data_IF_588144809635
#
_entry.id   IF_588144809635
#
_cell.length_a   1.000
_cell.length_b   1.000
_cell.length_c   1.000
_cell.angle_alpha   90.00
_cell.angle_beta   90.00
_cell.angle_gamma   90.00
#
_symmetry.space_group_name_H-M   'P 1'
#
loop_
_entity.id
_entity.type
_entity.pdbx_description
1 polymer ?
#
# COMPACT_ATOMS: atom_id res chain seq x y z
N UNK A 1 -69.43 -16.64 -3.31
CA UNK A 1 -69.34 -17.81 -4.26
C UNK A 1 -68.60 -17.10 -5.79
N UNK A 2 -67.30 -17.63 -6.21
CA UNK A 2 -67.11 -17.53 -7.51
C UNK A 2 -66.14 -15.69 -7.49
N UNK A 3 -64.86 -15.52 -7.79
CA UNK A 3 -63.93 -16.31 -7.99
C UNK A 3 -62.88 -15.71 -9.24
N UNK A 4 -61.60 -15.36 -9.38
CA UNK A 4 -61.15 -15.29 -10.25
C UNK A 4 -60.63 -13.95 -11.03
N UNK A 5 -59.41 -13.19 -10.81
CA UNK A 5 -58.40 -13.03 -11.45
C UNK A 5 -57.92 -12.72 -12.94
N UNK A 6 -57.69 -10.96 -12.96
CA UNK A 6 -56.51 -10.98 -13.52
C UNK A 6 -55.37 -10.03 -13.44
N UNK A 7 -54.16 -10.68 -13.04
CA UNK A 7 -52.60 -10.31 -13.17
C UNK A 7 -52.30 -8.83 -14.39
N UNK A 8 -51.82 -8.10 -13.76
CA UNK A 8 -51.24 -6.76 -14.68
C UNK A 8 -49.70 -6.21 -13.91
N UNK A 9 -49.16 -6.84 -14.17
CA UNK A 9 -47.66 -6.43 -14.66
C UNK A 9 -47.17 -5.32 -13.23
N UNK A 10 -47.07 -5.97 -12.31
CA UNK A 10 -45.91 -4.74 -11.49
C UNK A 10 -44.52 -5.26 -12.29
N UNK A 11 -44.02 -4.44 -12.93
CA UNK A 11 -42.53 -4.12 -13.30
C UNK A 11 -41.88 -4.28 -12.20
N UNK A 12 -41.07 -5.04 -11.45
CA UNK A 12 -40.09 -5.32 -10.24
C UNK A 12 -38.60 -5.06 -11.19
N UNK A 13 -38.88 -3.39 -10.97
CA UNK A 13 -37.40 -2.78 -10.99
C UNK A 13 -36.78 -3.30 -10.13
N UNK A 14 -35.79 -4.59 -10.52
CA UNK A 14 -34.80 -5.39 -9.04
C UNK A 14 -33.55 -4.33 -9.97
N UNK A 15 -33.60 -3.34 -9.12
CA UNK A 15 -31.91 -2.29 -8.86
C UNK A 15 -31.24 -3.73 -8.17
N UNK A 16 -30.19 -4.54 -9.11
CA UNK A 16 -29.37 -4.69 -8.46
C UNK A 16 -28.20 -3.84 -7.87
N UNK A 17 -28.58 -3.52 -6.60
CA UNK A 17 -27.65 -2.94 -5.90
C UNK A 17 -26.27 -4.11 -5.88
N UNK A 18 -25.14 -3.53 -7.20
CA UNK A 18 -23.79 -4.39 -6.90
C UNK A 18 -23.56 -4.32 -5.13
N UNK A 19 -23.59 -5.12 -4.68
CA UNK A 19 -22.94 -5.90 -3.41
C UNK A 19 -21.15 -6.02 -3.97
N UNK A 20 -20.70 -4.80 -3.70
CA UNK A 20 -19.19 -4.86 -4.29
C UNK A 20 -18.70 -5.90 -2.76
N UNK A 21 -18.23 -7.01 -3.73
CA UNK A 21 -17.75 -8.31 -2.98
C UNK A 21 -16.51 -7.64 -1.81
N UNK A 22 -16.59 -8.40 -0.73
CA UNK A 22 -15.18 -8.42 0.35
C UNK A 22 -13.75 -8.28 -0.31
N UNK A 23 -13.47 -8.52 -1.94
CA UNK A 23 -12.46 -8.38 -2.77
C UNK A 23 -12.38 -7.26 -3.59
N UNK A 24 -11.78 -6.35 -2.99
CA UNK A 24 -12.11 -4.95 -3.79
C UNK A 24 -10.67 -5.89 -4.27
N UNK A 25 -10.04 -5.64 -6.16
CA UNK A 25 -9.15 -5.99 -6.60
C UNK A 25 -7.71 -5.15 -5.20
N UNK A 26 -6.63 -6.13 -5.21
CA UNK A 26 -5.21 -5.55 -4.11
C UNK A 26 -4.68 -4.88 -5.55
N UNK A 27 -4.62 -5.09 -6.22
CA UNK A 27 -4.10 -3.93 -7.46
C UNK A 27 -4.98 -3.37 -8.64
N UNK A 28 -5.27 -1.98 -8.32
CA UNK A 28 -5.22 -0.89 -8.80
C UNK A 28 -4.31 0.11 -9.67
N UNK A 29 -5.00 0.56 -10.54
CA UNK A 29 -3.95 1.43 -11.38
C UNK A 29 -3.35 2.45 -10.11
N UNK A 30 -3.95 3.02 -9.32
CA UNK A 30 -3.27 3.38 -8.16
C UNK A 30 -2.28 3.08 -7.12
N UNK A 31 -2.72 1.97 -6.72
CA UNK A 31 -1.41 1.06 -5.86
C UNK A 31 -0.40 0.70 -7.23
N UNK A 32 -0.69 0.27 -8.26
CA UNK A 32 0.10 -0.33 -8.92
C UNK A 32 1.56 1.43 -9.23
N UNK A 33 1.02 2.12 -9.61
CA UNK A 33 1.81 3.81 -9.41
C UNK A 33 2.45 3.52 -8.15
N UNK A 34 2.07 3.76 -6.86
CA UNK A 34 1.90 3.79 -5.81
C UNK A 34 3.59 2.78 -5.33
N UNK A 35 3.28 1.80 -5.66
CA UNK A 35 4.20 0.76 -5.69
C UNK A 35 5.80 1.10 -6.73
N UNK A 36 5.17 1.48 -7.46
CA UNK A 36 6.09 2.04 -8.89
C UNK A 36 7.33 2.87 -7.87
N UNK A 37 6.17 3.98 -7.74
CA UNK A 37 6.82 5.36 -7.04
C UNK A 37 7.77 4.70 -5.40
N UNK A 38 7.34 3.71 -4.91
CA UNK A 38 7.60 2.94 -3.65
C UNK A 38 9.53 2.45 -3.69
N UNK A 39 9.17 1.93 -5.56
CA UNK A 39 10.52 0.94 -5.83
C UNK A 39 11.37 1.51 -5.81
N UNK A 40 11.40 3.17 -6.86
CA UNK A 40 11.73 4.24 -7.38
C UNK A 40 13.08 4.82 -6.47
N UNK A 41 11.95 5.39 -5.43
CA UNK A 41 13.00 6.14 -4.16
C UNK A 41 13.43 4.93 -3.21
N UNK A 42 13.14 3.83 -2.99
CA UNK A 42 13.97 3.03 -2.26
C UNK A 42 15.29 2.58 -3.32
N UNK A 43 15.58 2.92 -4.25
CA UNK A 43 16.46 2.39 -5.18
C UNK A 43 17.88 3.75 -5.35
N UNK A 44 17.03 4.98 -5.32
CA UNK A 44 17.10 6.54 -4.78
C UNK A 44 17.76 6.57 -3.27
N UNK A 45 17.49 6.34 -2.56
CA UNK A 45 17.94 6.28 -1.06
C UNK A 45 18.80 5.78 -0.95
N UNK A 46 19.21 4.41 -1.53
CA UNK A 46 20.57 3.42 -2.22
C UNK A 46 21.60 3.69 -2.29
N UNK A 47 21.22 4.75 -3.74
CA UNK A 47 22.20 5.66 -4.52
C UNK A 47 22.93 6.50 -3.24
N UNK A 48 21.86 7.04 -2.77
CA UNK A 48 22.38 8.16 -1.64
C UNK A 48 23.02 8.10 -0.75
N UNK A 49 23.08 7.01 -0.22
CA UNK A 49 23.82 6.27 0.76
C UNK A 49 25.07 6.08 0.25
N UNK A 50 24.88 5.27 -0.68
CA UNK A 50 26.15 4.60 -1.02
C UNK A 50 27.72 5.78 -1.81
N UNK A 51 26.55 7.04 -2.45
CA UNK A 51 27.12 8.48 -3.43
C UNK A 51 27.64 9.54 -2.38
N UNK A 52 26.76 9.40 -0.89
CA UNK A 52 26.95 10.14 0.14
C UNK A 52 26.19 11.42 0.12
N UNK A 53 25.63 11.62 -0.85
CA UNK A 53 24.19 12.68 -0.98
C UNK A 53 23.22 12.64 -0.21
N UNK A 54 23.57 13.69 0.82
CA UNK A 54 22.68 14.01 2.42
C UNK A 54 21.56 14.18 1.48
N UNK A 55 21.52 15.12 0.85
CA UNK A 55 20.33 15.99 -0.12
C UNK A 55 19.51 15.17 -0.64
N UNK A 56 19.34 14.20 -1.19
CA UNK A 56 18.80 12.92 -2.17
C UNK A 56 18.53 11.93 -0.90
N UNK A 57 19.60 11.65 -0.16
CA UNK A 57 19.20 10.87 1.16
C UNK A 57 17.76 10.94 1.73
N UNK A 58 17.62 12.75 2.08
CA UNK A 58 16.57 13.57 2.65
C UNK A 58 15.54 13.68 2.25
N UNK A 59 15.46 13.81 0.83
CA UNK A 59 14.51 14.17 -0.50
C UNK A 59 13.45 12.77 -0.69
N UNK A 60 14.46 11.71 -0.93
CA UNK A 60 13.65 10.86 -1.30
C UNK A 60 13.32 9.35 0.08
N UNK A 61 13.88 10.17 0.84
CA UNK A 61 13.19 9.25 2.30
C UNK A 61 11.45 9.67 2.58
N UNK A 62 12.25 11.22 2.53
CA UNK A 62 10.48 12.27 2.51
C UNK A 62 9.71 11.70 1.53
N UNK A 63 10.13 11.47 0.16
CA UNK A 63 9.26 11.46 -0.76
C UNK A 63 8.28 10.02 -0.23
N UNK A 64 9.11 8.87 0.21
CA UNK A 64 8.49 7.75 0.68
C UNK A 64 7.80 7.99 1.97
N UNK A 65 7.82 8.89 2.50
CA UNK A 65 6.85 8.84 3.34
C UNK A 65 5.41 9.86 3.05
N UNK A 66 5.56 10.74 2.26
CA UNK A 66 4.60 11.42 1.49
C UNK A 66 3.78 10.63 0.47
N UNK A 67 4.51 9.41 0.03
CA UNK A 67 3.57 8.22 -1.29
C UNK A 67 2.55 7.63 0.37
N UNK A 68 3.33 7.03 1.40
CA UNK A 68 2.21 6.37 2.53
C UNK A 68 0.38 7.45 2.81
N UNK A 69 0.83 8.33 2.77
CA UNK A 69 -0.53 9.52 2.52
C UNK A 69 -1.15 9.36 1.63
N UNK A 70 -0.85 8.68 0.38
CA UNK A 70 -1.94 9.14 -0.76
C UNK A 70 -2.92 8.18 -1.03
N UNK A 71 -4.09 7.83 -1.69
CA UNK A 71 -4.88 7.28 -1.97
C UNK A 71 -4.58 5.92 -2.08
N UNK A 72 -3.22 5.72 -3.00
CA UNK A 72 -3.18 4.42 -3.41
C UNK A 72 -2.52 3.52 -2.76
N UNK A 73 -2.08 4.14 -1.66
CA UNK A 73 -1.58 3.08 -0.17
C UNK A 73 -2.88 2.55 0.45
N UNK A 74 -3.89 3.10 0.59
CA UNK A 74 -4.97 2.73 1.64
C UNK A 74 -5.67 1.99 1.02
N UNK A 75 -5.60 0.86 -0.40
CA UNK A 75 -6.73 0.38 -0.92
C UNK A 75 -6.44 -1.05 -0.37
N UNK A 76 -6.12 -1.17 0.22
CA UNK A 76 -5.96 -2.87 1.40
C UNK A 76 -6.65 -2.18 2.32
N UNK A 77 -7.66 -3.07 2.94
CA UNK A 77 -8.08 -3.01 4.80
C UNK A 77 -8.09 -3.92 5.60
N UNK A 78 -7.43 -4.97 4.94
CA UNK A 78 -6.53 -6.07 6.11
C UNK A 78 -5.80 -5.76 7.28
N UNK A 79 -6.40 -6.29 8.09
CA UNK A 79 -5.12 -5.84 9.70
C UNK A 79 -3.97 -6.03 9.40
N UNK A 80 -3.39 -7.73 8.59
CA UNK A 80 -2.18 -7.55 8.53
C UNK A 80 -1.38 -6.75 7.53
N UNK A 81 -2.36 -5.71 6.82
CA UNK A 81 -1.70 -5.30 5.49
C UNK A 81 -1.60 -3.72 6.48
N UNK A 82 -2.21 -3.16 7.14
CA UNK A 82 -2.20 -2.15 8.14
C UNK A 82 -1.08 -2.49 8.83
N UNK A 83 -0.85 -2.77 9.51
CA UNK A 83 0.49 -3.69 10.60
C UNK A 83 1.78 -3.44 9.78
N UNK A 84 1.78 -4.21 8.47
CA UNK A 84 2.78 -4.35 7.84
C UNK A 84 3.26 -2.60 7.28
N UNK A 85 2.00 -1.53 6.92
CA UNK A 85 2.19 -0.52 6.29
C UNK A 85 2.44 0.50 7.48
N UNK A 86 2.03 0.25 8.76
CA UNK A 86 3.18 0.68 9.79
C UNK A 86 4.14 0.76 10.04
N UNK A 87 4.35 -0.82 10.43
CA UNK A 87 5.88 -1.32 10.14
C UNK A 87 6.50 -0.03 9.34
N UNK A 88 6.27 -0.21 7.77
CA UNK A 88 7.03 0.25 6.84
C UNK A 88 6.87 2.03 7.22
N UNK A 89 6.42 2.43 7.58
CA UNK A 89 6.11 4.13 7.84
C UNK A 89 7.34 4.52 9.17
N UNK A 90 7.07 3.41 10.59
CA UNK A 90 7.94 3.43 11.58
C UNK A 90 9.60 3.24 11.14
N UNK A 91 9.85 2.61 10.04
CA UNK A 91 10.98 2.39 9.53
C UNK A 91 11.88 3.66 8.89
N UNK A 92 10.57 4.21 7.89
CA UNK A 92 10.53 5.52 7.43
C UNK A 92 11.09 7.05 7.80
N UNK A 93 10.43 6.72 8.97
CA UNK A 93 10.26 7.90 10.31
C UNK A 93 12.29 8.00 11.08
N UNK A 94 12.62 6.78 11.06
CA UNK A 94 14.05 6.75 11.34
C UNK A 94 14.98 6.56 10.58
N UNK A 95 14.54 6.24 9.16
CA UNK A 95 15.16 6.27 7.99
C UNK A 95 15.24 8.35 7.75
N UNK A 96 14.11 8.75 8.00
CA UNK A 96 14.38 10.38 8.14
C UNK A 96 15.31 11.20 9.29
N UNK A 97 14.86 10.86 10.09
CA UNK A 97 15.88 10.89 11.47
C UNK A 97 17.15 10.87 11.06
N UNK A 98 17.65 9.61 10.70
CA UNK A 98 19.01 9.53 10.41
C UNK A 98 20.09 10.24 9.30
N UNK A 99 18.67 10.57 8.00
CA UNK A 99 19.18 11.51 7.40
C UNK A 99 19.59 12.59 7.47
N UNK A 100 18.63 13.42 8.30
CA UNK A 100 18.31 14.48 9.09
C UNK A 100 19.50 14.90 9.90
N UNK A 101 20.20 14.17 10.41
CA UNK A 101 21.15 13.64 11.26
C UNK A 101 22.31 13.75 10.81
N UNK A 102 22.17 13.24 9.50
CA UNK A 102 23.67 13.03 8.80
C UNK A 102 24.06 12.07 8.38
N UNK A 103 23.57 10.99 9.08
CA UNK A 103 24.95 9.99 9.82
C UNK A 103 24.10 8.65 8.79
N UNK A 104 25.15 8.87 7.92
CA UNK A 104 25.02 7.25 6.35
C UNK A 104 25.04 6.25 7.12
N UNK A 105 25.98 6.11 8.54
CA UNK A 105 26.22 4.34 9.06
C UNK A 105 24.44 4.11 9.30
N UNK A 106 23.76 4.88 10.17
CA UNK A 106 22.46 4.58 10.73
C UNK A 106 21.36 4.60 9.55
N UNK A 107 21.50 5.19 8.89
CA UNK A 107 20.93 5.38 7.79
C UNK A 107 20.81 3.92 6.76
N UNK A 108 22.14 3.35 6.58
CA UNK A 108 21.89 2.25 5.48
C UNK A 108 21.69 1.16 6.71
N UNK A 109 21.41 0.92 8.16
CA UNK A 109 20.90 -0.17 8.72
C UNK A 109 19.39 0.58 8.68
N UNK A 110 18.96 1.76 8.79
CA UNK A 110 17.26 1.95 8.71
C UNK A 110 17.00 1.66 7.23
N UNK A 111 17.65 1.80 6.12
CA UNK A 111 17.53 1.16 4.69
C UNK A 111 17.38 -0.34 4.50
N UNK A 112 17.71 -0.49 5.17
CA UNK A 112 17.45 -2.36 5.69
C UNK A 112 16.71 -2.48 6.34
N UNK A 113 16.31 -2.05 7.35
CA UNK A 113 15.41 -1.96 8.31
C UNK A 113 14.07 -2.35 7.21
N UNK A 114 13.70 -1.29 6.28
CA UNK A 114 12.87 -0.52 5.52
C UNK A 114 12.50 -1.21 4.32
N UNK A 115 13.38 -2.03 4.08
CA UNK A 115 13.82 -3.14 2.62
C UNK A 115 12.91 -4.72 3.06
N UNK A 116 13.00 -4.93 4.99
CA UNK A 116 12.79 -6.18 5.05
C UNK A 116 10.91 -5.56 5.17
N UNK A 117 10.51 -4.69 5.41
CA UNK A 117 9.20 -4.68 5.40
C UNK A 117 8.39 -4.43 4.40
N UNK A 118 8.83 -4.32 3.21
CA UNK A 118 8.57 -4.78 1.89
C UNK A 118 8.43 -6.15 1.31
N UNK A 119 9.60 -6.89 1.98
CA UNK A 119 9.52 -8.54 1.70
C UNK A 119 8.85 -8.87 2.87
N UNK A 120 8.50 -8.36 4.07
CA UNK A 120 7.12 -8.87 4.76
C UNK A 120 6.23 -8.64 3.96
N UNK A 121 5.68 -7.52 3.59
CA UNK A 121 4.17 -6.95 3.39
C UNK A 121 4.15 -7.90 2.01
N UNK A 122 5.26 -7.95 1.03
CA UNK A 122 4.83 -8.63 -0.42
C UNK A 122 4.54 -10.45 -0.06
N UNK A 123 5.49 -11.04 0.88
CA UNK A 123 5.31 -12.02 0.97
C UNK A 123 3.60 -12.33 1.99
N UNK A 124 3.13 -11.68 2.81
CA UNK A 124 2.20 -11.65 3.09
C UNK A 124 0.87 -11.80 1.66
N UNK A 125 0.78 -10.81 1.19
CA UNK A 125 0.29 -10.48 0.05
C UNK A 125 0.20 -11.50 -0.40
N UNK A 126 1.45 -12.01 -1.15
CA UNK A 126 1.14 -13.37 -1.85
C UNK A 126 0.62 -14.93 -1.06
N UNK A 127 1.16 -15.08 0.14
CA UNK A 127 0.43 -16.05 0.86
C UNK A 127 -1.12 -16.12 0.53
N UNK A 128 -1.85 -15.00 0.93
CA UNK A 128 -3.41 -14.42 1.20
C UNK A 128 -3.41 -14.74 -0.53
N UNK A 129 -3.06 -14.30 -1.49
CA UNK A 129 -3.62 -14.54 -2.86
C UNK A 129 -3.57 -16.13 -3.14
N UNK A 130 -2.70 -16.54 -2.57
CA UNK A 130 -2.40 -18.67 -2.61
C UNK A 130 -3.67 -19.52 -2.05
N UNK A 131 -3.92 -18.16 -0.91
CA UNK A 131 -5.47 -18.85 -0.33
C UNK A 131 -6.95 -18.78 -0.42
N UNK A 132 -6.84 -17.87 -1.35
CA UNK A 132 -8.20 -17.88 -1.90
C UNK A 132 -8.13 -18.70 -2.91
N UNK A 133 -9.52 -19.26 -3.20
CA UNK A 133 -9.34 -20.32 -4.26
C UNK A 133 -9.58 -19.22 -5.79
#
# INVERSE_FOLDING_TARGET
MGTHTIFGRLSLVVLLLALAGPDAPAQTAATTRVMREKLTHSQKVLEAILTSDLKGLEDHSTALVNLTKTEGWAVLRSGEYQRQSAAFVHALDDLVASAKQKNLDAAAVQYMSMTMTCFECHRHIKNTRLATP
#
